data_IF_671936628767
#
_entry.id   IF_671936628767
#
_cell.length_a   1.000
_cell.length_b   1.000
_cell.length_c   1.000
_cell.angle_alpha   90.00
_cell.angle_beta   90.00
_cell.angle_gamma   90.00
#
_symmetry.space_group_name_H-M   'P 1'
#
loop_
_entity.id
_entity.type
_entity.pdbx_description
1 polymer ?
#
# COMPACT_ATOMS: atom_id res chain seq x y z
N UNK A 1 -12.05 -33.93 -75.48
CA UNK A 1 -13.21 -33.51 -73.92
C UNK A 1 -12.51 -33.78 -72.88
N UNK A 2 -12.49 -32.27 -72.36
CA UNK A 2 -11.41 -31.86 -71.40
C UNK A 2 -12.81 -31.20 -69.85
N UNK A 3 -12.73 -32.74 -68.99
CA UNK A 3 -13.45 -32.40 -67.41
C UNK A 3 -12.85 -31.23 -66.85
N UNK A 4 -13.99 -30.79 -65.88
CA UNK A 4 -13.56 -29.05 -65.36
C UNK A 4 -13.08 -30.04 -63.50
N UNK A 5 -12.34 -29.57 -63.21
CA UNK A 5 -11.96 -29.86 -61.52
C UNK A 5 -12.82 -29.06 -60.94
N UNK A 6 -13.68 -29.94 -60.08
CA UNK A 6 -14.25 -29.32 -59.01
C UNK A 6 -12.98 -28.92 -57.95
N UNK A 7 -13.42 -27.55 -57.76
CA UNK A 7 -12.57 -27.06 -56.29
C UNK A 7 -13.60 -26.72 -55.40
N UNK A 8 -13.38 -27.93 -54.25
CA UNK A 8 -14.42 -28.00 -53.52
C UNK A 8 -13.72 -26.83 -52.04
N UNK A 9 -14.33 -26.04 -52.13
CA UNK A 9 -14.38 -24.59 -50.70
C UNK A 9 -14.66 -25.42 -49.76
N UNK A 10 -12.84 -25.84 -48.93
CA UNK A 10 -12.80 -25.63 -47.61
C UNK A 10 -13.27 -24.39 -46.88
N UNK A 11 -14.78 -24.44 -45.92
CA UNK A 11 -14.92 -23.29 -45.11
C UNK A 11 -14.20 -23.28 -43.86
N UNK A 12 -13.30 -22.86 -43.20
CA UNK A 12 -12.67 -22.87 -42.02
C UNK A 12 -13.34 -22.27 -41.26
N UNK A 13 -14.09 -22.90 -40.12
CA UNK A 13 -14.63 -22.12 -39.09
C UNK A 13 -13.51 -22.26 -38.43
N UNK A 14 -13.38 -21.05 -38.27
CA UNK A 14 -12.41 -20.50 -36.94
C UNK A 14 -13.40 -19.88 -36.02
N UNK A 15 -13.64 -20.78 -34.97
CA UNK A 15 -14.42 -20.86 -33.61
C UNK A 15 -13.78 -19.71 -32.89
N UNK A 16 -14.07 -18.71 -32.22
CA UNK A 16 -13.62 -17.65 -31.50
C UNK A 16 -13.69 -18.30 -29.95
N UNK A 17 -12.71 -18.81 -30.03
CA UNK A 17 -11.33 -18.95 -28.58
C UNK A 17 -11.84 -17.93 -27.41
N UNK A 18 -13.47 -18.57 -26.59
CA UNK A 18 -14.43 -17.86 -26.01
C UNK A 18 -13.16 -18.26 -24.47
N UNK A 19 -12.26 -17.03 -24.37
CA UNK A 19 -11.72 -17.35 -23.56
C UNK A 19 -12.61 -16.73 -22.11
N UNK A 20 -12.81 -17.69 -21.35
CA UNK A 20 -13.71 -17.71 -20.27
C UNK A 20 -13.12 -17.01 -19.21
N UNK A 21 -12.82 -15.20 -19.34
CA UNK A 21 -12.34 -14.95 -18.59
C UNK A 21 -13.09 -14.07 -17.22
N UNK A 22 -13.10 -14.56 -16.64
CA UNK A 22 -13.82 -13.95 -15.02
C UNK A 22 -13.59 -12.71 -14.39
N UNK A 23 -13.32 -12.20 -13.74
CA UNK A 23 -12.95 -10.91 -13.16
C UNK A 23 -11.83 -10.21 -13.53
N UNK A 24 -11.68 -9.68 -14.30
CA UNK A 24 -10.09 -8.88 -14.39
C UNK A 24 -9.93 -7.70 -13.83
N UNK A 25 -8.79 -7.18 -13.61
CA UNK A 25 -7.73 -6.22 -12.77
C UNK A 25 -6.78 -5.69 -13.68
N UNK A 26 -6.97 -4.42 -13.72
CA UNK A 26 -6.15 -2.96 -14.53
C UNK A 26 -5.98 -1.75 -13.50
N UNK A 27 -4.95 -1.55 -13.44
CA UNK A 27 -3.28 -2.51 -13.34
C UNK A 27 -4.02 -3.13 -12.21
N UNK A 28 -3.35 -4.61 -12.60
CA UNK A 28 -3.11 -5.62 -10.49
C UNK A 28 -1.85 -5.04 -10.17
N UNK A 29 -0.83 -4.27 -10.41
CA UNK A 29 0.04 -3.99 -10.07
C UNK A 29 0.49 -2.34 -10.22
N UNK A 30 0.66 -1.66 -8.93
CA UNK A 30 1.21 -0.14 -9.11
C UNK A 30 2.13 -0.24 -8.11
N UNK A 31 2.93 0.70 -8.55
CA UNK A 31 4.10 1.44 -8.02
C UNK A 31 4.05 2.84 -7.57
N UNK A 32 4.10 3.07 -6.19
CA UNK A 32 3.82 4.43 -5.61
C UNK A 32 5.03 5.12 -5.46
N UNK A 33 6.44 4.84 -5.99
CA UNK A 33 7.50 5.48 -5.83
C UNK A 33 7.34 5.84 -4.20
N UNK A 34 8.50 6.67 -3.94
CA UNK A 34 8.41 7.23 -2.58
C UNK A 34 7.13 8.26 -1.85
N UNK A 35 7.18 7.34 -0.48
CA UNK A 35 5.59 8.06 -0.38
C UNK A 35 6.37 8.55 1.37
N UNK A 36 5.86 9.71 1.72
CA UNK A 36 6.20 10.08 2.65
C UNK A 36 4.71 9.46 4.16
N UNK A 37 5.51 9.38 5.23
CA UNK A 37 4.40 9.22 6.22
C UNK A 37 3.48 9.75 6.69
N UNK A 38 3.22 11.34 6.29
CA UNK A 38 2.48 11.89 6.41
C UNK A 38 0.97 11.75 5.00
N UNK A 39 1.80 11.18 3.72
CA UNK A 39 0.99 11.32 2.93
C UNK A 39 -0.58 10.08 3.04
N UNK A 40 -1.40 10.09 2.36
CA UNK A 40 -2.15 9.33 2.15
C UNK A 40 -2.83 8.65 0.96
N UNK A 41 -2.27 8.38 0.05
CA UNK A 41 -2.23 7.78 -1.24
C UNK A 41 -3.59 6.97 -1.51
N UNK A 42 -3.98 7.51 -2.17
CA UNK A 42 -5.23 6.12 -2.69
C UNK A 42 -4.68 6.18 -4.46
N UNK A 43 -5.18 4.50 -4.69
CA UNK A 43 -5.21 4.30 -5.79
C UNK A 43 -6.41 3.40 -6.15
N UNK A 44 -7.19 3.90 -7.46
CA UNK A 44 -7.90 3.01 -8.01
C UNK A 44 -7.39 1.50 -9.15
N UNK A 45 -7.78 0.99 -8.88
CA UNK A 45 -7.60 -0.15 -10.02
C UNK A 45 -9.35 -0.60 -10.41
N UNK A 46 -9.04 -0.91 -12.09
CA UNK A 46 -10.23 -1.28 -12.60
C UNK A 46 -10.68 -2.55 -12.45
N UNK A 47 -11.99 -3.12 -11.65
CA UNK A 47 -12.38 -4.48 -12.44
C UNK A 47 -13.56 -4.60 -13.12
N UNK A 48 -13.39 -5.32 -14.02
CA UNK A 48 -14.31 -5.60 -15.15
C UNK A 48 -14.65 -7.51 -15.00
N UNK A 49 -15.98 -7.25 -15.42
CA UNK A 49 -16.27 -8.91 -15.31
C UNK A 49 -16.28 -9.05 -17.34
N UNK A 50 -15.21 -9.43 -17.63
CA UNK A 50 -15.36 -10.40 -18.87
C UNK A 50 -15.61 -11.67 -19.14
N UNK A 51 -16.42 -12.38 -17.94
CA UNK A 51 -17.25 -13.55 -18.45
C UNK A 51 -18.56 -13.41 -18.78
N UNK A 52 -18.99 -14.40 -18.64
CA UNK A 52 -20.47 -14.65 -19.61
C UNK A 52 -21.77 -14.48 -18.78
N UNK A 53 -21.39 -14.47 -17.52
CA UNK A 53 -22.40 -14.00 -15.97
C UNK A 53 -21.92 -13.30 -15.38
N UNK A 54 -23.31 -12.95 -14.67
CA UNK A 54 -22.95 -11.80 -13.41
C UNK A 54 -22.12 -12.47 -12.40
N UNK A 55 -21.25 -11.72 -11.69
CA UNK A 55 -19.87 -12.34 -10.94
C UNK A 55 -20.54 -10.86 -9.75
N UNK A 56 -20.06 -11.88 -8.73
CA UNK A 56 -20.43 -11.23 -7.31
C UNK A 56 -18.83 -10.92 -6.00
N UNK A 57 -18.55 -10.01 -5.78
CA UNK A 57 -17.29 -9.11 -5.31
C UNK A 57 -17.95 -9.88 -3.72
N UNK A 58 -17.02 -10.95 -3.23
CA UNK A 58 -17.97 -11.48 -1.94
C UNK A 58 -17.12 -10.56 -0.97
N UNK A 59 -15.71 -10.74 -0.97
CA UNK A 59 -15.17 -10.26 0.67
C UNK A 59 -13.78 -9.06 -0.31
N UNK A 60 -13.28 -7.97 0.27
CA UNK A 60 -12.44 -7.36 0.16
C UNK A 60 -11.17 -7.61 1.60
N UNK A 61 -10.26 -8.49 0.85
CA UNK A 61 -9.65 -8.94 1.97
C UNK A 61 -8.44 -8.39 1.99
N UNK A 62 -7.99 -7.75 3.16
CA UNK A 62 -6.53 -7.02 3.69
C UNK A 62 -5.41 -7.64 4.12
N UNK A 63 -3.94 -7.90 3.62
CA UNK A 63 -3.08 -8.81 4.36
C UNK A 63 -2.42 -7.72 5.51
N UNK A 64 -2.84 -6.45 5.30
CA UNK A 64 -2.06 -5.19 6.98
C UNK A 64 -3.44 -3.97 7.24
N UNK A 65 -3.16 -3.73 8.59
CA UNK A 65 -3.83 -2.51 8.74
C UNK A 65 -3.91 -1.26 7.67
N UNK A 66 -2.62 -1.30 7.17
CA UNK A 66 -2.08 -0.35 6.35
C UNK A 66 -2.80 0.23 5.42
N UNK A 67 -3.93 -0.98 4.78
CA UNK A 67 -5.08 -0.70 3.75
C UNK A 67 -5.86 -0.84 3.88
N UNK A 68 -6.89 0.25 3.14
CA UNK A 68 -8.27 0.03 3.22
C UNK A 68 -8.91 -0.21 1.83
N UNK A 69 -9.11 -1.37 1.16
CA UNK A 69 -9.84 -1.08 -0.17
C UNK A 69 -11.48 -1.15 -0.07
N UNK A 70 -11.91 -0.50 -0.85
CA UNK A 70 -13.05 -0.48 -0.90
C UNK A 70 -13.70 -0.13 -2.40
N UNK A 71 -15.24 -1.02 -2.63
CA UNK A 71 -15.71 -0.72 -4.21
C UNK A 71 -16.78 -0.01 -4.05
N UNK A 72 -17.36 0.39 -5.61
CA UNK A 72 -18.26 1.66 -5.48
C UNK A 72 -19.48 0.30 -5.63
N UNK A 73 -19.15 -0.70 -6.65
CA UNK A 73 -20.72 -1.74 -6.96
C UNK A 73 -19.66 -3.04 -6.44
N UNK A 74 -20.52 -4.23 -6.60
CA UNK A 74 -20.37 -5.98 -5.42
C UNK A 74 -20.64 -6.81 -6.09
N UNK A 75 -22.04 -6.31 -7.05
CA UNK A 75 -22.15 -7.56 -8.12
C UNK A 75 -22.09 -6.96 -9.62
N UNK A 76 -21.75 -7.33 -10.87
CA UNK A 76 -20.86 -7.20 -12.03
C UNK A 76 -21.66 -7.54 -12.90
N UNK A 77 -22.48 -7.12 -14.25
CA UNK A 77 -23.13 -7.95 -14.76
C UNK A 77 -21.93 -8.37 -16.46
N UNK A 78 -22.11 -9.30 -16.99
CA UNK A 78 -21.27 -9.28 -18.00
C UNK A 78 -20.70 -7.79 -18.93
N UNK A 79 -19.12 -7.54 -19.02
CA UNK A 79 -19.08 -6.15 -19.28
C UNK A 79 -19.17 -4.96 -18.65
N UNK A 80 -19.70 -5.34 -17.11
CA UNK A 80 -19.55 -4.47 -16.79
C UNK A 80 -18.31 -3.92 -15.61
N UNK A 81 -18.50 -3.05 -15.34
CA UNK A 81 -16.52 -2.33 -14.04
C UNK A 81 -17.26 -1.72 -12.82
N UNK A 82 -16.17 -2.08 -12.53
CA UNK A 82 -16.27 -0.92 -11.03
C UNK A 82 -15.25 -0.49 -10.62
N UNK A 83 -14.84 0.05 -10.13
CA UNK A 83 -13.68 0.49 -9.11
C UNK A 83 -13.23 0.22 -7.77
N UNK A 84 -12.44 -0.64 -7.86
CA UNK A 84 -11.46 -0.69 -6.31
C UNK A 84 -10.66 0.40 -5.81
N UNK A 85 -10.85 0.94 -4.80
CA UNK A 85 -10.28 2.16 -4.24
C UNK A 85 -9.03 1.49 -3.26
N UNK A 86 -8.04 1.58 -3.45
CA UNK A 86 -7.13 1.03 -2.45
C UNK A 86 -6.50 2.89 -1.67
N UNK A 87 -6.82 2.71 -0.03
CA UNK A 87 -6.24 3.77 0.49
C UNK A 87 -5.25 3.45 1.82
N UNK A 88 -3.88 3.79 1.24
CA UNK A 88 -2.96 3.69 2.34
C UNK A 88 -2.60 4.29 3.28
N UNK A 89 -2.26 3.90 4.55
CA UNK A 89 -2.16 4.62 5.71
C UNK A 89 -0.03 4.42 5.66
N UNK A 90 0.63 5.15 5.27
CA UNK A 90 1.97 5.27 5.58
C UNK A 90 2.33 4.84 6.81
N UNK A 91 1.53 5.65 7.19
CA UNK A 91 2.49 5.84 9.13
C UNK A 91 1.82 4.42 10.12
N UNK A 92 1.64 3.46 9.34
CA UNK A 92 1.63 1.80 9.56
C UNK A 92 2.24 0.81 9.22
N UNK A 93 3.03 1.53 8.13
CA UNK A 93 4.27 0.91 7.77
C UNK A 93 5.78 1.01 8.40
N UNK A 94 6.66 0.17 8.05
CA UNK A 94 8.17 0.60 8.48
C UNK A 94 8.50 1.41 7.47
N UNK A 95 9.59 2.91 7.75
CA UNK A 95 10.49 3.17 6.73
C UNK A 95 11.47 1.89 6.07
N UNK A 96 11.37 2.52 5.04
CA UNK A 96 12.03 1.85 3.50
C UNK A 96 10.94 1.41 2.55
N UNK A 97 11.40 0.16 2.01
CA UNK A 97 10.82 -0.48 0.98
C UNK A 97 10.16 -1.80 1.52
N UNK A 98 8.18 -1.03 0.74
CA UNK A 98 7.39 -1.89 1.19
C UNK A 98 6.51 -2.88 -0.13
N UNK A 99 5.93 -4.34 0.12
CA UNK A 99 5.29 -4.51 -1.30
C UNK A 99 4.23 -4.99 -0.39
N UNK A 100 2.76 -5.07 -0.65
CA UNK A 100 1.90 -5.17 -0.29
C UNK A 100 0.65 -5.58 -1.22
N UNK A 101 -0.55 -7.11 -0.97
CA UNK A 101 -1.42 -7.45 -1.98
C UNK A 101 -2.10 -7.32 -0.83
N UNK A 102 -3.43 -7.40 -1.87
CA UNK A 102 -4.76 -7.27 -1.31
C UNK A 102 -5.95 -7.63 -2.36
N UNK A 103 -6.66 -8.67 -1.82
CA UNK A 103 -7.51 -9.54 -2.22
C UNK A 103 -8.76 -9.39 -2.80
N UNK A 104 -9.74 -9.39 -3.74
CA UNK A 104 -11.02 -9.19 -3.61
C UNK A 104 -11.41 -11.18 -4.07
N UNK A 105 -12.48 -11.65 -3.40
CA UNK A 105 -12.95 -12.42 -3.24
C UNK A 105 -14.55 -12.63 -4.02
N UNK A 106 -14.73 -14.01 -4.99
CA UNK A 106 -15.44 -13.41 -5.94
C UNK A 106 -16.33 -14.91 -5.65
N UNK A 107 -17.64 -15.09 -6.42
CA UNK A 107 -18.33 -16.17 -6.41
C UNK A 107 -18.15 -16.63 -7.91
N UNK A 108 -16.93 -16.33 -8.84
CA UNK A 108 -16.87 -16.65 -10.15
C UNK A 108 -15.83 -17.93 -9.35
N UNK A 109 -16.35 -19.27 -10.00
CA UNK A 109 -15.10 -20.47 -10.07
C UNK A 109 -14.24 -20.25 -10.91
N UNK A 110 -13.94 -19.40 -12.03
CA UNK A 110 -12.83 -19.21 -12.75
C UNK A 110 -11.97 -18.32 -12.37
N UNK A 111 -12.56 -17.38 -11.55
CA UNK A 111 -11.77 -16.00 -10.91
C UNK A 111 -12.01 -16.04 -9.05
N UNK A 112 -11.81 -16.95 -8.17
CA UNK A 112 -12.33 -16.95 -6.99
C UNK A 112 -11.41 -16.14 -6.60
N UNK A 113 -10.47 -15.38 -6.83
CA UNK A 113 -9.89 -14.41 -6.17
C UNK A 113 -8.84 -14.07 -7.15
N UNK A 114 -8.93 -12.29 -7.30
CA UNK A 114 -8.29 -11.55 -7.75
C UNK A 114 -7.12 -10.86 -6.71
N UNK A 115 -6.10 -10.64 -7.55
CA UNK A 115 -5.67 -9.51 -6.54
C UNK A 115 -4.70 -8.42 -7.20
N UNK A 116 -4.97 -7.16 -6.05
CA UNK A 116 -3.32 -6.05 -6.55
C UNK A 116 -2.89 -6.01 -5.41
N UNK A 117 -1.59 -5.37 -6.25
CA UNK A 117 -0.07 -5.38 -5.33
C UNK A 117 0.49 -3.34 -5.66
N UNK A 118 0.85 -3.52 -4.03
CA UNK A 118 1.38 -1.92 -4.42
C UNK A 118 2.75 -2.04 -4.11
N UNK A 119 3.78 -1.36 -4.32
CA UNK A 119 4.82 -1.47 -3.73
C UNK A 119 5.10 0.26 -3.79
N UNK A 120 5.84 0.29 -2.78
CA UNK A 120 7.09 2.03 -2.97
C UNK A 120 7.71 1.99 -1.76
N UNK A 121 8.61 2.72 -1.16
CA UNK A 121 9.55 3.26 -0.48
C UNK A 121 8.78 4.31 0.29
N UNK A 122 8.74 3.82 2.05
CA UNK A 122 8.19 4.88 3.16
C UNK A 122 9.54 5.74 3.30
N UNK A 123 9.29 7.01 3.53
CA UNK A 123 10.23 8.13 4.06
C UNK A 123 9.88 8.50 5.01
N UNK A 124 10.14 8.64 6.63
CA UNK A 124 9.61 9.57 7.63
C UNK A 124 9.68 10.85 6.85
N UNK A 125 8.86 11.89 7.34
CA UNK A 125 9.05 13.42 7.39
C UNK A 125 10.17 13.78 8.17
N UNK A 126 10.48 13.27 9.21
CA UNK A 126 11.96 13.18 9.77
C UNK A 126 12.49 12.03 10.03
N UNK A 127 13.68 11.88 10.29
CA UNK A 127 14.51 10.93 10.93
C UNK A 127 15.21 11.45 12.00
N UNK A 128 15.35 10.67 13.42
CA UNK A 128 15.92 11.39 14.78
C UNK A 128 17.29 10.39 14.56
N UNK A 129 18.32 10.68 14.56
CA UNK A 129 19.44 10.14 15.52
C UNK A 129 19.94 10.50 16.37
N UNK A 130 20.82 9.38 17.26
CA UNK A 130 20.66 7.99 16.77
C UNK A 130 19.69 7.22 16.71
N UNK A 131 18.63 7.32 17.31
CA UNK A 131 17.75 6.57 17.39
C UNK A 131 16.05 7.58 18.25
N UNK A 132 15.32 7.10 18.39
CA UNK A 132 13.88 7.79 18.88
C UNK A 132 13.80 7.52 20.38
N UNK A 133 14.31 6.34 20.71
CA UNK A 133 14.74 5.93 21.81
C UNK A 133 16.34 6.02 22.45
N UNK A 134 16.27 6.06 23.65
CA UNK A 134 17.92 6.34 23.69
C UNK A 134 17.86 6.03 25.16
N UNK A 135 19.39 4.91 25.67
CA UNK A 135 19.13 4.57 26.71
C UNK A 135 20.30 5.55 27.95
N UNK A 136 19.55 5.92 28.75
CA UNK A 136 20.36 6.68 29.47
C UNK A 136 21.15 5.87 30.62
N UNK A 137 22.18 5.96 30.88
CA UNK A 137 23.38 5.17 32.26
C UNK A 137 23.02 6.75 33.43
N UNK A 138 23.52 5.96 34.47
CA UNK A 138 23.19 7.15 35.72
C UNK A 138 24.30 7.82 35.50
N UNK A 139 25.30 8.13 34.72
CA UNK A 139 26.18 9.11 34.32
C UNK A 139 25.74 10.23 33.23
N UNK A 140 24.98 9.83 32.29
CA UNK A 140 24.62 10.23 31.22
C UNK A 140 23.33 11.40 31.69
N UNK A 141 24.04 12.72 31.74
CA UNK A 141 22.90 13.72 32.07
C UNK A 141 22.08 14.29 30.42
N UNK A 142 22.91 14.20 29.30
CA UNK A 142 22.74 14.59 28.00
C UNK A 142 22.68 13.91 26.97
N UNK A 143 21.30 13.68 26.15
CA UNK A 143 21.14 13.65 25.15
C UNK A 143 21.31 14.14 23.79
N UNK A 144 22.02 14.19 22.75
CA UNK A 144 21.89 14.71 21.48
C UNK A 144 21.19 13.82 20.94
N UNK A 145 20.12 14.31 20.07
CA UNK A 145 19.04 14.16 18.79
C UNK A 145 19.42 14.91 17.47
N UNK A 146 19.71 14.45 16.85
CA UNK A 146 20.06 15.21 15.72
C UNK A 146 18.49 14.87 14.08
N UNK A 147 17.82 15.72 13.78
CA UNK A 147 16.93 15.63 12.82
C UNK A 147 17.71 16.14 11.75
N UNK A 148 17.35 14.32 10.64
CA UNK A 148 17.74 14.03 9.39
C UNK A 148 16.64 14.77 8.08
N UNK A 149 16.92 14.92 7.13
CA UNK A 149 16.09 14.71 6.25
C UNK A 149 14.12 15.42 6.55
N UNK A 150 14.13 16.32 7.09
CA UNK A 150 12.77 16.69 7.59
C UNK A 150 12.82 17.45 6.06
N UNK A 151 11.20 17.12 5.51
CA UNK A 151 10.80 18.83 5.13
C UNK A 151 10.00 19.87 5.45
N UNK A 152 9.66 20.10 6.47
CA UNK A 152 8.91 20.65 7.60
C UNK A 152 9.85 20.88 9.19
N UNK A 153 10.12 21.98 9.20
CA UNK A 153 10.67 22.19 10.46
C UNK A 153 10.03 21.48 11.75
N UNK A 154 11.16 20.46 12.57
CA UNK A 154 10.50 20.16 13.11
C UNK A 154 10.48 20.75 14.52
N UNK A 155 9.40 20.79 15.56
CA UNK A 155 9.39 21.14 16.75
C UNK A 155 9.26 20.29 17.62
N UNK A 156 10.07 20.38 18.80
CA UNK A 156 10.02 19.45 19.93
C UNK A 156 9.29 20.29 21.10
N UNK A 157 8.07 19.08 21.32
CA UNK A 157 7.11 20.51 22.63
C UNK A 157 7.55 19.64 23.95
N UNK A 158 7.43 18.20 23.71
CA UNK A 158 7.45 17.48 24.51
C UNK A 158 8.97 16.54 24.54
N UNK A 159 9.50 15.95 25.90
CA UNK A 159 10.63 14.71 26.30
C UNK A 159 9.79 13.86 27.29
N UNK A 160 9.46 12.65 27.08
CA UNK A 160 9.05 12.05 28.02
C UNK A 160 9.74 10.89 28.33
N UNK A 161 10.37 10.41 29.58
CA UNK A 161 11.65 9.20 30.33
C UNK A 161 10.51 8.41 30.86
N UNK A 162 11.49 7.05 30.60
CA UNK A 162 10.53 6.16 31.15
C UNK A 162 11.77 5.02 32.16
N UNK A 163 11.31 4.55 32.93
CA UNK A 163 12.31 3.42 33.34
C UNK A 163 12.20 2.33 32.48
N UNK A 164 13.09 1.29 33.25
CA UNK A 164 13.24 0.23 32.98
C UNK A 164 12.44 -0.99 32.12
N UNK A 165 11.02 -0.22 33.21
CA UNK A 165 9.91 -0.91 32.75
C UNK A 165 8.94 -0.50 32.56
N UNK A 166 9.46 0.53 31.55
CA UNK A 166 8.32 1.17 30.81
C UNK A 166 7.38 2.68 31.34
N UNK A 167 7.41 2.73 32.40
CA UNK A 167 6.84 4.03 33.75
C UNK A 167 7.05 5.13 33.43
N UNK A 168 6.29 5.59 32.89
CA UNK A 168 6.57 7.57 32.82
C UNK A 168 7.56 8.06 34.41
N UNK A 169 8.46 8.31 33.81
CA UNK A 169 9.01 9.30 35.17
C UNK A 169 9.23 11.25 34.66
N UNK A 170 8.82 11.31 35.68
CA UNK A 170 8.78 12.93 35.99
C UNK A 170 10.27 13.61 35.96
N UNK A 171 11.40 13.49 34.99
CA UNK A 171 12.58 14.16 35.24
C UNK A 171 11.94 15.52 34.29
N UNK A 172 12.52 17.16 34.72
CA UNK A 172 12.77 17.95 34.08
C UNK A 172 13.69 18.10 33.05
N UNK A 173 13.47 18.42 31.59
CA UNK A 173 13.93 18.01 30.87
C UNK A 173 14.17 19.38 30.12
N UNK A 174 15.18 19.69 30.18
CA UNK A 174 15.83 20.99 29.08
C UNK A 174 16.28 21.07 26.82
N UNK A 175 14.82 21.19 26.58
CA UNK A 175 15.58 21.06 25.21
C UNK A 175 16.10 22.61 24.14
N UNK A 176 17.21 22.15 23.90
CA UNK A 176 17.89 23.15 23.15
C UNK A 176 18.45 22.84 21.43
N UNK A 177 17.75 23.74 20.41
CA UNK A 177 18.47 23.77 19.04
C UNK A 177 19.27 23.39 19.07
N UNK A 178 19.89 22.97 17.83
CA UNK A 178 21.05 22.49 17.07
C UNK A 178 20.84 23.42 16.04
N UNK A 179 22.28 24.03 15.68
CA UNK A 179 22.44 25.16 14.65
C UNK A 179 22.31 23.85 13.28
N UNK A 180 22.58 23.00 13.34
CA UNK A 180 22.43 21.90 12.37
C UNK A 180 21.27 21.33 11.81
N UNK A 181 20.40 21.81 12.61
CA UNK A 181 19.08 20.84 12.83
C UNK A 181 19.05 19.73 13.65
N UNK A 182 18.11 19.67 14.94
CA UNK A 182 17.91 19.00 15.96
C UNK A 182 17.83 19.50 17.19
N UNK A 183 18.12 18.67 18.58
CA UNK A 183 17.92 19.31 19.90
C UNK A 183 18.87 18.30 20.89
N UNK A 184 19.60 19.52 21.54
CA UNK A 184 20.01 18.95 22.85
C UNK A 184 18.89 18.94 24.02
N UNK A 185 18.60 17.58 24.48
CA UNK A 185 18.29 17.00 25.65
C UNK A 185 19.05 17.09 26.78
N UNK A 186 18.99 17.65 27.96
CA UNK A 186 19.60 17.87 29.40
C UNK A 186 18.67 17.28 30.38
N UNK A 187 18.93 16.81 31.19
CA UNK A 187 18.34 16.01 32.15
C UNK A 187 18.46 16.49 33.76
#
# INVERSE_FOLDING_TARGET
MKSPLSVSSVTVLVAPLCALAGIVVEPSFVDLGTVRTAERPVRAFALRNDGTNAVRLTELVRTCVCGTPTVGKRSLSPGEGTALRLALDPSLLPDGPFLKTFYVRTDDPQAPVVDVTVRGEIVPEWRVAPSRRVHLDAEASTAVFEVRDGAVPATFDRCAVQDAEGRPVDIPAQLTPLAGGGFRVAF
#
